data_IF_991257534603
#
_entry.id   IF_991257534603
#
_cell.length_a   1.000
_cell.length_b   1.000
_cell.length_c   1.000
_cell.angle_alpha   90.00
_cell.angle_beta   90.00
_cell.angle_gamma   90.00
#
_symmetry.space_group_name_H-M   'P 1'
#
loop_
_entity.id
_entity.type
_entity.pdbx_description
1 polymer ?
#
# COMPACT_ATOMS: atom_id res chain seq x y z
N UNK A 1 6.57 -14.16 14.65
CA UNK A 1 6.86 -14.40 13.50
C UNK A 1 7.64 -14.07 12.71
N UNK A 2 7.81 -14.38 11.58
CA UNK A 2 8.93 -14.27 10.81
C UNK A 2 7.88 -14.15 9.63
N UNK A 3 8.46 -12.71 8.69
CA UNK A 3 7.67 -12.11 7.86
C UNK A 3 8.78 -11.97 6.51
N UNK A 4 8.62 -12.81 5.28
CA UNK A 4 9.62 -13.22 4.12
C UNK A 4 9.14 -11.96 3.38
N UNK A 5 10.04 -11.25 2.99
CA UNK A 5 10.04 -10.85 1.25
C UNK A 5 8.96 -10.64 0.88
N UNK A 6 8.24 -9.57 0.27
CA UNK A 6 7.11 -9.66 -0.66
C UNK A 6 5.90 -9.73 0.06
N UNK A 7 5.75 -10.11 1.43
CA UNK A 7 4.79 -10.50 2.49
C UNK A 7 4.47 -9.29 3.55
N UNK A 8 2.83 -9.04 3.36
CA UNK A 8 2.21 -8.11 4.14
C UNK A 8 1.54 -9.01 5.12
N UNK A 9 1.93 -7.82 6.38
CA UNK A 9 1.37 -8.15 7.87
C UNK A 9 0.43 -6.67 8.14
N UNK A 10 -0.27 -7.53 9.47
CA UNK A 10 -1.40 -6.25 9.83
C UNK A 10 -1.85 -6.45 10.92
N UNK A 11 -1.18 -5.91 11.68
CA UNK A 11 -1.76 -5.61 13.26
C UNK A 11 -2.51 -4.39 13.56
N UNK A 12 -3.76 -4.72 14.10
CA UNK A 12 -4.84 -4.00 15.26
C UNK A 12 -3.66 -3.74 16.29
N UNK A 13 -3.78 -3.08 16.80
CA UNK A 13 -3.25 -2.73 18.29
C UNK A 13 -4.85 -2.77 19.23
N UNK A 14 -5.61 -2.42 18.48
CA UNK A 14 -7.16 -2.34 19.38
C UNK A 14 -6.66 -1.90 21.01
N UNK A 15 -7.19 -2.45 22.24
CA UNK A 15 -6.92 -2.13 23.63
C UNK A 15 -5.24 -1.92 23.66
N UNK A 16 -4.57 -2.50 22.88
CA UNK A 16 -2.53 -2.28 23.03
C UNK A 16 -2.54 -3.40 22.80
N UNK A 17 -0.95 -3.27 22.22
CA UNK A 17 0.02 -4.35 21.95
C UNK A 17 1.28 -4.21 22.27
N UNK A 18 2.08 -4.89 22.75
CA UNK A 18 3.57 -4.73 22.98
C UNK A 18 4.51 -5.52 21.67
N UNK A 19 5.15 -5.38 20.77
CA UNK A 19 5.64 -6.16 19.65
C UNK A 19 7.30 -5.13 19.61
N UNK A 20 8.15 -5.84 18.75
CA UNK A 20 9.23 -5.46 18.51
C UNK A 20 9.67 -6.11 17.26
N UNK A 21 10.18 -5.55 16.53
CA UNK A 21 10.09 -6.39 15.22
C UNK A 21 11.94 -6.11 15.06
N UNK A 22 12.31 -7.04 14.25
CA UNK A 22 13.99 -7.27 13.86
C UNK A 22 14.42 -7.66 12.47
N UNK A 23 15.57 -7.11 12.16
CA UNK A 23 15.72 -7.90 11.42
C UNK A 23 16.43 -9.78 11.15
N UNK A 24 15.83 -10.25 10.85
CA UNK A 24 16.44 -12.04 10.97
C UNK A 24 17.47 -12.17 10.27
N UNK A 25 18.27 -11.40 9.28
CA UNK A 25 19.26 -11.73 8.88
C UNK A 25 20.32 -11.23 9.54
N UNK A 26 21.77 -12.06 9.84
CA UNK A 26 22.92 -11.33 10.51
C UNK A 26 23.73 -10.25 9.64
N UNK A 27 23.54 -10.46 8.24
CA UNK A 27 24.60 -10.16 6.88
C UNK A 27 23.44 -9.32 5.95
N UNK A 28 22.72 -9.43 5.96
CA UNK A 28 21.70 -8.75 4.60
C UNK A 28 20.93 -7.80 5.65
N UNK A 29 21.04 -6.46 4.87
CA UNK A 29 19.79 -5.26 5.50
C UNK A 29 18.67 -5.82 5.15
N UNK A 30 17.83 -5.40 5.73
CA UNK A 30 16.40 -5.54 5.64
C UNK A 30 15.75 -4.02 5.16
N UNK A 31 14.82 -3.73 4.32
CA UNK A 31 14.46 -2.53 4.06
C UNK A 31 12.51 -3.24 4.19
N UNK A 32 11.96 -2.49 4.55
CA UNK A 32 10.27 -2.17 4.97
C UNK A 32 9.77 -1.07 5.00
N UNK A 33 8.21 -1.41 4.76
CA UNK A 33 7.76 0.09 4.96
C UNK A 33 6.87 -0.29 6.32
N UNK A 34 6.58 0.82 6.86
CA UNK A 34 5.88 0.58 8.34
C UNK A 34 4.43 1.59 7.93
N UNK A 35 3.41 1.09 7.46
CA UNK A 35 2.34 2.24 7.33
C UNK A 35 1.51 2.26 8.77
N UNK A 36 1.25 3.38 9.17
CA UNK A 36 -0.09 3.31 10.12
C UNK A 36 -1.62 4.12 9.85
N UNK A 37 -2.61 3.12 9.40
CA UNK A 37 -4.18 3.81 9.36
C UNK A 37 -5.04 3.96 10.46
N UNK A 38 -4.84 5.26 10.76
CA UNK A 38 -5.87 5.11 11.89
C UNK A 38 -7.43 4.21 11.92
N UNK A 39 -7.51 3.39 13.07
CA UNK A 39 -8.59 2.79 12.75
C UNK A 39 -9.88 3.78 13.15
N UNK A 40 -11.12 3.31 12.37
CA UNK A 40 -12.52 3.96 12.63
C UNK A 40 -13.38 3.34 13.51
N UNK A 41 -12.69 2.21 14.49
CA UNK A 41 -13.43 1.72 15.99
C UNK A 41 -12.55 1.28 17.10
N UNK A 42 -12.70 2.04 18.29
CA UNK A 42 -11.34 1.76 19.49
C UNK A 42 -12.01 0.31 20.33
N UNK A 43 -11.13 0.18 20.86
CA UNK A 43 -11.42 -1.09 21.80
C UNK A 43 -11.41 -2.06 21.99
N UNK A 44 -11.17 -2.46 20.21
CA UNK A 44 -11.38 -4.05 20.00
C UNK A 44 -10.42 -4.57 20.20
N UNK A 45 -10.20 -6.03 20.59
CA UNK A 45 -9.30 -6.96 20.68
C UNK A 45 -7.98 -6.89 20.08
N UNK A 46 -6.64 -6.94 20.32
CA UNK A 46 -5.94 -6.90 19.48
C UNK A 46 -5.85 -7.94 18.43
N UNK A 47 -5.31 -7.88 16.98
CA UNK A 47 -5.45 -8.83 16.20
C UNK A 47 -4.00 -9.09 15.16
N UNK A 48 -3.96 -9.81 14.34
CA UNK A 48 -2.71 -9.88 13.78
C UNK A 48 -3.39 -10.89 12.54
N UNK A 49 -2.95 -10.33 11.46
CA UNK A 49 -2.97 -11.09 10.03
C UNK A 49 -1.57 -10.92 9.19
N UNK A 50 -1.27 -11.95 8.63
CA UNK A 50 -0.54 -12.10 7.51
C UNK A 50 -0.38 -12.82 6.04
N UNK A 51 -0.26 -12.37 5.29
CA UNK A 51 -0.32 -12.82 3.71
C UNK A 51 0.92 -12.82 3.10
N UNK A 52 1.05 -13.92 2.01
CA UNK A 52 1.41 -13.99 0.73
C UNK A 52 0.48 -13.14 -0.55
N UNK A 53 0.27 -12.07 -0.78
CA UNK A 53 -0.10 -11.99 -1.75
C UNK A 53 0.38 -11.73 -3.46
N UNK A 54 -0.33 -12.45 -4.23
CA UNK A 54 0.67 -12.72 -5.09
C UNK A 54 -0.16 -11.61 -6.24
N UNK A 55 0.82 -10.84 -7.37
CA UNK A 55 0.47 -9.60 -7.72
C UNK A 55 -0.59 -10.49 -9.09
N UNK A 56 -1.61 -10.12 -9.59
CA UNK A 56 -2.41 -10.27 -10.15
C UNK A 56 -2.94 -8.84 -11.08
N UNK A 57 -2.17 -8.81 -12.31
CA UNK A 57 -2.25 -8.11 -13.72
C UNK A 57 -1.47 -6.50 -13.13
N UNK A 58 -1.43 -5.24 -13.32
CA UNK A 58 -1.15 -4.22 -13.17
C UNK A 58 -1.00 -3.70 -11.50
N UNK A 59 -2.47 -3.80 -11.15
CA UNK A 59 -2.74 -3.18 -9.64
C UNK A 59 -3.75 -5.03 -9.19
N UNK A 60 -3.11 -4.59 -7.93
CA UNK A 60 -3.54 -5.49 -7.16
C UNK A 60 -3.87 -5.54 -5.43
N UNK A 61 -4.91 -5.49 -5.16
CA UNK A 61 -5.52 -5.29 -3.71
C UNK A 61 -4.32 -5.96 -2.48
N UNK A 62 -3.76 -5.38 -1.35
CA UNK A 62 -3.34 -5.95 -0.43
C UNK A 62 -4.09 -6.06 0.86
N UNK A 63 -4.97 -4.31 1.09
CA UNK A 63 -5.75 -4.28 2.25
C UNK A 63 -6.64 -3.91 1.53
N UNK A 64 -8.39 -4.55 2.08
CA UNK A 64 -9.82 -4.45 2.25
C UNK A 64 -10.58 -4.53 3.34
N UNK A 65 -11.21 -3.07 3.45
CA UNK A 65 -12.22 -2.88 4.62
C UNK A 65 -12.50 -4.43 5.34
N UNK A 66 -13.00 -5.41 3.94
CA UNK A 66 -13.46 -6.79 4.04
C UNK A 66 -12.77 -7.70 4.59
N UNK A 67 -10.95 -7.24 3.64
CA UNK A 67 -10.63 -8.38 3.55
C UNK A 67 -11.08 -9.11 2.31
N UNK A 68 -11.43 -8.50 1.14
CA UNK A 68 -12.25 -9.00 0.03
C UNK A 68 -10.99 -9.54 -0.85
N UNK A 69 -11.04 -10.51 -1.89
CA UNK A 69 -10.18 -11.18 -3.04
C UNK A 69 -9.18 -11.61 -2.13
N UNK A 70 -9.17 -12.34 -1.16
CA UNK A 70 -7.69 -12.80 -0.80
C UNK A 70 -7.06 -11.69 0.41
N UNK A 71 -7.54 -9.94 -0.02
CA UNK A 71 -6.70 -8.88 0.84
C UNK A 71 -6.83 -8.99 2.41
N UNK A 72 -6.02 -8.29 3.09
CA UNK A 72 -6.15 -8.25 4.30
C UNK A 72 -6.99 -7.53 4.94
N UNK A 73 -7.94 -7.88 5.83
CA UNK A 73 -9.13 -6.70 6.62
C UNK A 73 -8.27 -5.85 7.29
N UNK A 74 -8.99 -4.90 7.06
CA UNK A 74 -8.45 -3.66 8.15
C UNK A 74 -9.67 -2.93 8.50
N UNK A 75 -9.49 -2.23 10.11
CA UNK A 75 -10.48 -1.35 10.80
C UNK A 75 -10.49 -0.17 10.40
N UNK A 76 -10.63 0.83 9.15
CA UNK A 76 -11.14 1.47 8.22
C UNK A 76 -11.72 1.58 6.91
N UNK A 77 -12.02 2.32 6.61
CA UNK A 77 -12.82 2.38 5.12
C UNK A 77 -11.62 3.08 4.23
N UNK A 78 -10.11 1.80 4.37
CA UNK A 78 -9.26 2.39 3.44
C UNK A 78 -8.79 1.19 2.29
N UNK A 79 -8.67 1.30 1.10
CA UNK A 79 -7.84 0.14 0.70
C UNK A 79 -6.32 0.73 0.49
N UNK A 80 -5.47 -0.79 0.28
CA UNK A 80 -3.91 -0.57 -0.13
C UNK A 80 -4.02 -0.98 -1.54
N UNK A 81 -3.59 -0.83 -2.94
CA UNK A 81 -3.05 -1.94 -3.98
C UNK A 81 -1.69 -1.88 -3.98
N UNK A 82 -1.39 -3.13 -4.41
CA UNK A 82 0.04 -2.21 -4.85
C UNK A 82 0.16 -2.80 -6.91
N UNK A 83 1.05 -1.81 -7.40
CA UNK A 83 0.91 -1.38 -8.52
C UNK A 83 2.45 -1.69 -8.80
N UNK A 84 2.46 -2.18 -10.39
CA UNK A 84 3.97 -3.16 -10.99
C UNK A 84 3.18 -2.82 -12.19
N UNK A 85 4.56 -1.96 -12.54
CA UNK A 85 4.59 -1.50 -14.43
C UNK A 85 5.62 -1.83 -14.62
N UNK A 86 5.87 -2.18 -15.96
CA UNK A 86 6.89 -2.26 -16.57
C UNK A 86 7.27 -1.05 -17.26
N UNK A 87 8.58 -0.79 -17.50
CA UNK A 87 9.15 0.71 -18.61
C UNK A 87 8.31 0.51 -19.70
N UNK A 88 8.31 2.02 -19.73
CA UNK A 88 6.93 2.17 -20.80
C UNK A 88 5.24 1.57 -20.78
N UNK A 89 5.14 1.11 -19.44
CA UNK A 89 3.22 1.02 -19.29
C UNK A 89 2.84 1.97 -18.91
N UNK A 90 1.28 1.91 -18.71
CA UNK A 90 0.88 2.99 -17.74
C UNK A 90 -0.61 2.84 -17.25
N UNK A 91 -0.91 3.63 -16.45
CA UNK A 91 -1.75 3.24 -15.84
C UNK A 91 -2.76 4.48 -15.07
N UNK A 92 -4.30 4.57 -15.04
CA UNK A 92 -4.99 5.21 -15.19
C UNK A 92 -5.38 4.99 -13.26
N UNK A 93 -4.91 5.96 -13.03
CA UNK A 93 -6.61 5.94 -11.33
C UNK A 93 -7.84 6.49 -11.62
N UNK A 94 -8.68 5.89 -11.22
CA UNK A 94 -9.93 6.89 -10.63
C UNK A 94 -10.05 7.51 -8.97
N UNK A 95 -9.95 8.06 -8.68
CA UNK A 95 -10.35 8.32 -7.44
C UNK A 95 -11.87 7.95 -6.83
N UNK A 96 -12.33 8.87 -7.97
CA UNK A 96 -14.26 7.93 -7.95
C UNK A 96 -14.58 9.89 -6.26
N UNK A 97 -14.78 9.60 -5.66
CA UNK A 97 -15.69 10.74 -4.41
C UNK A 97 -14.32 10.26 -3.45
N UNK A 98 -12.94 9.90 -3.90
CA UNK A 98 -12.32 9.20 -2.61
C UNK A 98 -11.04 9.86 -2.73
N UNK A 99 -10.16 10.20 -1.79
CA UNK A 99 -8.79 11.01 -1.88
C UNK A 99 -8.02 9.57 -2.31
N UNK A 100 -7.08 9.52 -2.99
CA UNK A 100 -6.06 9.03 -3.64
C UNK A 100 -4.22 9.34 -3.15
N UNK A 101 -4.07 8.00 -2.53
CA UNK A 101 -2.50 9.06 -2.47
C UNK A 101 -1.39 7.63 -3.22
N UNK A 102 -0.28 7.79 -3.92
CA UNK A 102 0.47 7.21 -4.82
C UNK A 102 1.69 7.22 -3.69
N UNK A 103 2.19 6.07 -3.41
CA UNK A 103 3.36 6.14 -2.51
C UNK A 103 4.77 5.55 -3.90
N UNK A 104 5.96 5.70 -4.36
CA UNK A 104 6.63 4.79 -5.28
C UNK A 104 7.57 4.25 -4.21
N UNK A 105 7.80 2.64 -4.35
CA UNK A 105 8.70 2.21 -3.40
C UNK A 105 9.62 2.12 -4.78
N UNK A 106 10.15 1.61 -5.66
CA UNK A 106 10.76 1.37 -6.69
C UNK A 106 10.76 2.32 -8.35
N UNK A 107 11.75 2.75 -8.75
CA UNK A 107 11.87 3.24 -10.11
C UNK A 107 11.03 4.47 -10.18
N UNK A 108 10.59 4.68 -11.14
CA UNK A 108 10.51 6.18 -11.89
C UNK A 108 9.11 6.23 -12.80
N UNK A 109 8.14 7.34 -11.73
CA UNK A 109 7.01 7.03 -13.27
C UNK A 109 6.99 8.82 -13.26
N UNK A 110 6.55 9.17 -14.43
CA UNK A 110 5.82 10.92 -14.69
C UNK A 110 4.02 10.54 -14.91
N UNK A 111 3.37 11.83 -14.48
CA UNK A 111 2.26 12.08 -14.75
C UNK A 111 2.47 13.04 -16.09
N UNK A 112 0.90 13.37 -16.34
CA UNK A 112 1.62 14.53 -17.66
C UNK A 112 2.21 16.17 -17.35
N UNK A 113 2.16 16.33 -15.83
CA UNK A 113 3.11 17.59 -15.18
C UNK A 113 4.51 17.65 -14.55
N UNK A 114 4.41 16.26 -13.48
CA UNK A 114 5.49 15.82 -12.93
C UNK A 114 6.17 14.67 -12.97
N UNK A 115 7.18 14.57 -12.65
CA UNK A 115 8.23 13.23 -12.19
C UNK A 115 8.27 12.93 -11.06
N UNK A 116 8.18 11.95 -10.48
CA UNK A 116 8.78 11.07 -9.23
C UNK A 116 9.64 10.13 -9.19
N UNK A 117 10.40 9.84 -8.20
CA UNK A 117 11.23 8.51 -8.21
C UNK A 117 10.85 7.77 -7.09
N UNK A 118 11.63 6.61 -6.70
CA UNK A 118 11.49 6.16 -5.36
C UNK A 118 11.79 6.79 -3.83
N UNK A 119 10.76 6.68 -3.05
CA UNK A 119 10.63 7.82 -1.87
C UNK A 119 9.56 8.94 -1.81
N UNK A 120 8.89 8.88 -3.32
CA UNK A 120 7.93 10.37 -3.34
C UNK A 120 7.17 9.45 -2.90
N UNK A 121 5.72 10.51 -2.93
CA UNK A 121 4.62 10.58 -2.89
C UNK A 121 3.65 11.80 -2.69
N UNK A 122 2.59 11.14 -3.24
CA UNK A 122 1.28 12.11 -3.94
C UNK A 122 -0.09 12.08 -3.46
N UNK A 123 -0.20 12.78 -3.27
CA UNK A 123 -2.27 12.84 -2.69
C UNK A 123 -2.85 13.56 -4.29
N UNK A 124 -3.98 12.73 -4.50
CA UNK A 124 -5.11 12.53 -5.46
C UNK A 124 -6.42 13.28 -5.04
N UNK A 125 -6.90 14.41 -5.28
CA UNK A 125 -8.09 14.99 -4.98
C UNK A 125 -9.15 14.21 -5.64
N UNK A 126 -10.31 13.87 -4.46
CA UNK A 126 -11.69 12.87 -4.99
C UNK A 126 -11.99 13.78 -6.76
N UNK A 127 -12.62 12.70 -7.73
CA UNK A 127 -12.70 13.05 -8.48
C UNK A 127 -11.87 13.31 -9.60
N UNK A 128 -10.71 12.54 -9.20
CA UNK A 128 -9.67 13.34 -10.80
C UNK A 128 -9.57 11.53 -11.05
N UNK A 129 -8.86 11.78 -12.26
CA UNK A 129 -8.52 10.45 -13.06
C UNK A 129 -6.80 11.17 -13.15
N UNK A 130 -5.95 9.83 -12.81
CA UNK A 130 -4.75 10.39 -12.61
C UNK A 130 -3.76 9.40 -13.49
N UNK A 131 -3.10 9.33 -14.12
CA UNK A 131 -2.67 8.72 -15.77
C UNK A 131 -1.15 8.73 -15.02
N UNK A 132 -0.68 7.77 -14.80
CA UNK A 132 0.97 7.78 -14.50
C UNK A 132 1.88 6.83 -15.59
N UNK A 133 2.82 7.36 -16.17
CA UNK A 133 3.54 6.47 -16.88
C UNK A 133 4.81 5.67 -16.62
N UNK A 134 5.11 4.55 -16.35
CA UNK A 134 7.02 4.15 -15.79
C UNK A 134 7.81 4.54 -16.91
N UNK A 135 8.55 5.23 -16.64
CA UNK A 135 9.90 5.57 -16.76
C UNK A 135 10.82 4.27 -17.23
N UNK A 136 11.03 3.70 -15.73
CA UNK A 136 11.86 2.62 -15.39
C UNK A 136 10.58 1.44 -14.74
N UNK A 137 10.73 0.24 -14.81
CA UNK A 137 9.92 -0.49 -13.63
C UNK A 137 9.71 -0.10 -12.13
N UNK A 138 8.61 -0.24 -11.96
CA UNK A 138 7.65 0.31 -10.99
C UNK A 138 6.92 -0.56 -10.10
N UNK A 139 7.59 0.16 -8.72
CA UNK A 139 6.40 -1.02 -7.95
C UNK A 139 6.07 0.62 -6.71
N UNK A 140 4.74 0.58 -6.25
CA UNK A 140 4.40 1.53 -5.90
C UNK A 140 3.17 1.37 -4.86
N UNK A 141 2.51 2.08 -4.02
CA UNK A 141 1.32 1.34 -3.02
C UNK A 141 0.65 2.39 -3.52
N UNK A 142 -0.61 2.40 -4.03
CA UNK A 142 -1.92 3.02 -3.87
C UNK A 142 -2.90 3.08 -2.88
N UNK A 143 -3.24 3.78 -2.22
CA UNK A 143 -4.20 3.90 -1.20
C UNK A 143 -5.17 4.89 -1.83
N UNK A 144 -6.32 4.41 -1.16
CA UNK A 144 -7.58 4.61 -1.52
C UNK A 144 -8.80 4.94 -0.20
N UNK A 145 -8.68 6.52 -0.36
CA UNK A 145 -8.93 6.81 1.85
C UNK A 145 -10.56 7.23 1.33
N UNK A 146 -11.30 7.91 2.39
CA UNK A 146 -12.70 8.23 2.70
C UNK A 146 -12.34 9.54 2.52
N UNK A 147 -13.13 10.24 1.96
CA UNK A 147 -12.81 11.88 1.83
C UNK A 147 -13.09 11.98 3.38
N UNK A 148 -12.76 12.91 4.18
CA UNK A 148 -13.17 13.41 5.82
C UNK A 148 -13.99 14.51 6.05
#
# INVERSE_FOLDING_TARGET
YKVPAGEIQRMSAGRGVMHSEFNASKQDKVKFLQIWIQPNITGIKPSYQQKSIRQKGKLTTLVDPQGKNNALSINQDARLSRLILKSGEDFTFNTEQRIGYLHIIKGRLKTDSEQFSAGDGFAVEPEQKLKVIADSAIEALWFNLPDV
#
